data_IF_467522387605
#
_entry.id   IF_467522387605
#
_cell.length_a   1.000
_cell.length_b   1.000
_cell.length_c   1.000
_cell.angle_alpha   90.00
_cell.angle_beta   90.00
_cell.angle_gamma   90.00
#
_symmetry.space_group_name_H-M   'P 1'
#
loop_
_entity.id
_entity.type
_entity.pdbx_description
1 polymer ?
#
# COMPACT_ATOMS: atom_id res chain seq x y z
N UNK A 1 19.15 4.20 -8.70
CA UNK A 1 19.31 5.42 -7.36
C UNK A 1 19.28 6.22 -7.84
N UNK A 2 18.78 7.62 -7.41
CA UNK A 2 18.59 9.07 -6.87
C UNK A 2 18.73 9.60 -5.72
N UNK A 3 19.46 10.31 -6.00
CA UNK A 3 19.60 11.55 -4.31
C UNK A 3 18.54 11.69 -3.71
N UNK A 4 18.35 11.23 -2.40
CA UNK A 4 17.37 11.37 -1.41
C UNK A 4 16.04 10.69 -1.76
N UNK A 5 16.17 9.80 -2.64
CA UNK A 5 15.22 8.81 -2.74
C UNK A 5 15.51 7.45 -2.68
N UNK A 6 14.31 6.89 -1.91
CA UNK A 6 14.71 5.19 -1.37
C UNK A 6 15.26 4.36 -2.55
N UNK A 7 16.36 3.88 -2.77
CA UNK A 7 16.77 3.29 -3.81
C UNK A 7 15.90 1.74 -4.00
N UNK A 8 14.93 1.12 -3.40
CA UNK A 8 13.88 0.42 -3.65
C UNK A 8 12.57 0.60 -4.49
N UNK A 9 12.49 2.20 -4.82
CA UNK A 9 11.96 2.42 -5.48
C UNK A 9 12.16 2.69 -6.79
N UNK A 10 11.62 1.80 -7.99
CA UNK A 10 11.71 1.74 -9.24
C UNK A 10 11.38 2.86 -10.09
N UNK A 11 11.89 2.79 -11.51
CA UNK A 11 11.11 3.85 -12.41
C UNK A 11 9.82 3.88 -12.78
N UNK A 12 9.10 2.37 -12.70
CA UNK A 12 8.07 2.39 -12.90
C UNK A 12 6.99 2.59 -11.85
N UNK A 13 7.96 2.04 -10.56
CA UNK A 13 6.76 2.52 -9.15
C UNK A 13 6.88 4.30 -9.08
N UNK A 14 8.00 4.93 -9.07
CA UNK A 14 8.19 6.30 -9.27
C UNK A 14 6.76 7.02 -10.45
N UNK A 15 7.07 6.22 -11.44
CA UNK A 15 6.24 7.19 -11.84
C UNK A 15 4.74 6.74 -11.99
N UNK A 16 4.34 5.38 -11.39
CA UNK A 16 3.10 5.45 -10.86
C UNK A 16 2.27 6.42 -9.84
N UNK A 17 3.54 6.10 -8.51
CA UNK A 17 3.64 7.01 -7.41
C UNK A 17 2.97 8.80 -7.56
N UNK A 18 4.01 9.05 -8.71
CA UNK A 18 3.48 10.87 -9.01
C UNK A 18 2.38 10.69 -9.96
N UNK A 19 2.10 10.07 -10.66
CA UNK A 19 0.91 10.08 -12.05
C UNK A 19 -0.71 9.65 -11.27
N UNK A 20 -0.64 9.16 -9.61
CA UNK A 20 -1.50 9.37 -9.34
C UNK A 20 -1.77 10.49 -8.69
N UNK A 21 -3.76 10.48 -8.86
CA UNK A 21 -4.17 11.87 -8.30
C UNK A 21 -4.31 11.64 -6.77
N UNK A 22 -4.79 12.68 -6.04
CA UNK A 22 -5.74 12.59 -4.60
C UNK A 22 -7.06 11.15 -4.63
N UNK A 23 -6.93 10.82 -3.36
CA UNK A 23 -8.19 9.94 -4.06
C UNK A 23 -7.37 8.51 -4.91
N UNK A 24 -6.40 8.06 -5.33
CA UNK A 24 -6.22 7.11 -5.94
C UNK A 24 -5.52 6.23 -4.95
N UNK A 25 -5.69 5.09 -5.21
CA UNK A 25 -5.16 4.22 -4.51
C UNK A 25 -4.26 2.98 -5.24
N UNK A 26 -3.85 2.55 -4.22
CA UNK A 26 -2.62 1.40 -5.13
C UNK A 26 -2.65 0.41 -3.83
N UNK A 27 -2.66 -1.17 -4.30
CA UNK A 27 -2.69 -2.19 -3.54
C UNK A 27 -0.63 -2.49 -3.21
N UNK A 28 -0.39 -2.39 -1.87
CA UNK A 28 1.18 -3.40 -1.65
C UNK A 28 0.27 -5.11 -1.56
N UNK A 29 0.90 -5.69 -2.02
CA UNK A 29 0.77 -6.98 -2.29
C UNK A 29 1.36 -7.68 -1.82
N UNK A 30 1.00 -9.38 -0.92
CA UNK A 30 1.97 -9.99 -0.43
C UNK A 30 2.06 -11.19 -1.25
N UNK A 31 3.07 -11.91 -1.33
CA UNK A 31 3.55 -13.38 -2.55
C UNK A 31 2.13 -14.13 -2.65
N UNK A 32 0.97 -14.18 -2.07
CA UNK A 32 -0.06 -15.07 -2.02
C UNK A 32 -0.79 -14.71 -2.84
N UNK A 33 -1.19 -13.28 -3.40
CA UNK A 33 -2.25 -12.47 -3.90
C UNK A 33 -1.87 -12.86 -5.15
N UNK A 34 -3.53 -13.02 -5.98
CA UNK A 34 -3.14 -13.25 -7.38
C UNK A 34 -2.88 -11.42 -8.29
N UNK A 35 -1.10 -11.18 -7.99
CA UNK A 35 -1.44 -9.76 -8.51
C UNK A 35 -1.47 -9.61 -9.99
N UNK A 36 -1.04 -10.69 -10.44
CA UNK A 36 -1.36 -10.55 -12.37
C UNK A 36 -2.72 -10.61 -12.44
N UNK A 37 -3.12 -11.16 -12.13
CA UNK A 37 -5.14 -11.00 -12.50
C UNK A 37 -5.73 -9.81 -12.14
N UNK A 38 -5.17 -9.51 -11.02
CA UNK A 38 -5.97 -7.55 -10.30
C UNK A 38 -5.32 -6.92 -11.11
N UNK A 39 -3.83 -7.11 -11.28
CA UNK A 39 -3.46 -5.68 -11.81
C UNK A 39 -4.24 -5.30 -13.52
N UNK A 40 -4.39 -6.65 -14.31
CA UNK A 40 -5.02 -6.43 -15.30
C UNK A 40 -6.56 -5.53 -15.23
N UNK A 41 -6.62 -5.53 -14.20
CA UNK A 41 -8.10 -4.38 -14.06
C UNK A 41 -7.57 -3.24 -13.58
N UNK A 42 -6.53 -3.12 -13.01
CA UNK A 42 -6.17 -1.29 -12.36
C UNK A 42 -5.55 -0.68 -13.63
N UNK A 43 -6.19 0.67 -13.10
CA UNK A 43 -5.29 1.58 -14.16
C UNK A 43 -4.12 1.53 -14.82
N UNK A 44 -3.20 1.18 -14.34
CA UNK A 44 -1.86 0.81 -14.51
C UNK A 44 -1.39 -0.61 -16.00
N UNK A 45 -3.29 -1.77 -15.57
CA UNK A 45 -2.85 -2.79 -16.49
C UNK A 45 -1.49 -3.68 -15.89
N UNK A 46 -1.00 -3.38 -15.36
CA UNK A 46 0.72 -4.68 -15.21
C UNK A 46 1.03 -4.44 -13.38
N UNK A 47 1.54 -5.20 -13.27
CA UNK A 47 2.35 -5.52 -11.53
C UNK A 47 3.29 -4.92 -11.96
N UNK A 48 3.16 -4.16 -10.74
CA UNK A 48 5.07 -3.07 -10.56
C UNK A 48 5.31 -4.19 -9.60
N UNK A 49 6.78 -4.61 -9.55
CA UNK A 49 7.62 -5.44 -8.74
C UNK A 49 8.18 -5.02 -7.71
N UNK A 50 8.51 -4.95 -6.55
CA UNK A 50 9.47 -4.66 -5.39
C UNK A 50 9.49 -6.46 -4.88
N UNK A 51 10.35 -7.01 -5.78
CA UNK A 51 10.97 -8.33 -5.36
C UNK A 51 11.79 -8.72 -4.34
N UNK A 52 12.01 -9.24 -3.56
CA UNK A 52 12.74 -9.95 -2.30
C UNK A 52 12.84 -9.14 -0.77
N UNK A 53 11.95 -8.13 -1.22
CA UNK A 53 11.37 -7.37 0.07
C UNK A 53 10.25 -7.67 0.92
N UNK A 54 10.35 -7.09 2.10
CA UNK A 54 9.08 -7.37 3.13
C UNK A 54 7.98 -6.58 2.82
N UNK A 55 6.84 -6.39 3.13
CA UNK A 55 5.61 -5.69 2.86
C UNK A 55 5.75 -4.06 3.97
N UNK A 56 6.61 -3.95 4.80
CA UNK A 56 6.72 -3.00 5.81
C UNK A 56 8.54 -2.51 5.20
N UNK A 57 9.13 -3.57 4.76
CA UNK A 57 10.55 -2.29 3.97
C UNK A 57 9.52 -1.42 2.56
N UNK A 58 8.71 -2.24 1.90
CA UNK A 58 8.17 -1.80 0.81
C UNK A 58 7.20 -0.32 1.02
N UNK A 59 6.50 -0.79 1.70
CA UNK A 59 5.59 0.35 2.65
C UNK A 59 6.73 1.38 3.00
N UNK A 60 7.34 1.64 4.03
CA UNK A 60 8.25 2.85 4.19
C UNK A 60 8.76 2.81 2.90
N UNK A 61 9.49 2.93 2.14
CA UNK A 61 10.23 3.28 0.78
C UNK A 61 8.83 4.41 -0.24
N UNK A 62 7.67 3.40 -0.38
CA UNK A 62 6.45 4.36 -1.08
C UNK A 62 5.95 5.79 -0.01
N UNK A 63 5.76 5.35 1.32
CA UNK A 63 5.49 6.50 2.14
C UNK A 63 6.74 7.40 2.14
N UNK A 64 7.81 7.59 2.09
CA UNK A 64 9.25 8.52 1.37
C UNK A 64 8.38 9.47 0.82
N UNK A 65 7.80 8.97 0.05
CA UNK A 65 7.56 9.96 -1.58
C UNK A 65 5.89 10.25 -1.36
N UNK A 66 4.88 9.46 -1.14
CA UNK A 66 3.73 9.11 -1.23
C UNK A 66 2.84 9.37 -0.03
N UNK A 67 2.32 10.76 0.04
CA UNK A 67 1.26 11.53 1.49
C UNK A 67 0.11 10.62 1.37
N UNK A 68 -0.35 9.96 3.02
CA UNK A 68 -1.76 9.14 2.87
C UNK A 68 -2.20 10.71 3.29
N UNK A 69 -4.04 9.73 2.58
CA UNK A 69 -4.94 10.91 2.88
C UNK A 69 -5.65 11.17 4.18
N UNK A 70 -4.75 11.03 5.62
CA UNK A 70 -5.26 10.56 6.68
C UNK A 70 -5.50 11.55 7.71
N UNK A 71 -5.59 12.92 7.08
CA UNK A 71 -6.26 14.39 7.52
C UNK A 71 -7.99 14.28 6.98
N UNK A 72 -7.82 13.53 6.51
CA UNK A 72 -9.44 13.62 6.12
C UNK A 72 -10.28 12.06 5.81
N UNK A 73 -9.49 10.59 6.42
CA UNK A 73 -10.06 9.46 6.56
C UNK A 73 -9.34 8.31 6.96
N UNK A 74 -9.28 6.86 7.12
CA UNK A 74 -8.00 6.08 7.11
C UNK A 74 -8.02 6.02 6.21
N UNK A 75 -6.36 5.60 5.78
CA UNK A 75 -6.32 5.80 4.65
C UNK A 75 -5.45 4.71 4.03
N UNK A 76 -5.10 3.32 4.78
CA UNK A 76 -4.91 2.18 5.10
C UNK A 76 -5.58 0.89 4.85
N UNK A 77 -6.16 0.59 4.23
CA UNK A 77 -6.89 -0.72 4.48
C UNK A 77 -5.89 -2.09 4.83
N UNK A 78 -6.45 -2.85 5.75
CA UNK A 78 -5.93 -4.31 6.10
C UNK A 78 -7.16 -5.00 5.78
N UNK A 79 -6.55 -6.32 5.48
CA UNK A 79 -7.82 -7.79 5.41
C UNK A 79 -7.89 -8.20 6.71
N UNK A 80 -9.37 -8.54 7.06
CA UNK A 80 -9.96 -9.00 8.42
C UNK A 80 -9.53 -10.41 7.91
N UNK A 81 -8.71 -11.12 9.28
CA UNK A 81 -9.05 -12.46 9.21
C UNK A 81 -10.12 -13.29 9.41
N UNK A 82 -10.17 -13.98 7.94
CA UNK A 82 -11.36 -14.99 8.34
C UNK A 82 -11.63 -15.28 9.74
N UNK A 83 -13.36 -15.07 10.22
CA UNK A 83 -13.78 -15.28 11.53
C UNK A 83 -13.04 -14.96 12.55
N UNK A 84 -12.22 -14.34 12.22
CA UNK A 84 -11.68 -13.22 13.22
C UNK A 84 -11.63 -11.76 13.24
N UNK A 85 -12.13 -10.82 13.09
CA UNK A 85 -11.80 -9.35 12.74
C UNK A 85 -11.26 -8.59 13.68
N UNK A 86 -11.16 -8.65 14.59
CA UNK A 86 -10.56 -7.92 15.82
C UNK A 86 -9.10 -8.92 15.81
N UNK A 87 -8.40 -9.86 15.17
CA UNK A 87 -6.97 -10.62 15.59
C UNK A 87 -6.47 -9.73 14.34
N UNK A 88 -5.21 -8.92 14.84
CA UNK A 88 -4.31 -8.16 14.39
C UNK A 88 -2.96 -9.04 13.93
N UNK A 89 -2.88 -10.01 13.35
CA UNK A 89 -1.53 -10.65 12.74
C UNK A 89 -0.38 -9.39 12.74
N UNK A 90 0.62 -10.31 13.32
CA UNK A 90 1.85 -9.47 13.21
C UNK A 90 2.85 -8.93 12.35
N UNK A 91 2.24 -9.45 11.07
CA UNK A 91 2.23 -8.46 9.51
C UNK A 91 2.13 -6.99 9.41
N UNK A 92 0.68 -6.68 9.90
CA UNK A 92 -0.53 -6.38 10.47
C UNK A 92 0.26 -5.20 11.35
N UNK A 93 0.96 -5.38 12.59
CA UNK A 93 1.28 -4.80 13.36
C UNK A 93 2.73 -3.65 12.78
N UNK A 94 3.17 -4.82 12.39
CA UNK A 94 4.47 -4.19 11.64
C UNK A 94 4.15 -3.11 10.26
N UNK A 95 3.50 -3.32 10.08
CA UNK A 95 2.57 -2.09 8.89
C UNK A 95 2.29 -0.96 9.55
N UNK A 96 1.27 -1.09 10.61
CA UNK A 96 0.96 0.26 11.23
C UNK A 96 2.06 0.61 11.73
N UNK A 97 3.01 0.13 12.42
CA UNK A 97 4.68 0.86 13.29
C UNK A 97 5.16 1.94 11.94
N UNK A 98 4.99 1.67 10.11
CA UNK A 98 5.79 2.09 9.31
C UNK A 98 4.80 3.03 8.86
N UNK A 99 3.68 3.32 9.13
CA UNK A 99 2.66 4.02 8.67
C UNK A 99 2.93 4.92 9.81
N UNK A 100 2.73 4.68 11.05
CA UNK A 100 2.88 5.56 11.99
C UNK A 100 4.09 6.38 12.35
N UNK A 101 5.37 6.03 11.95
CA UNK A 101 6.32 6.47 11.70
C UNK A 101 6.34 7.44 10.61
N UNK A 102 5.61 7.40 9.24
CA UNK A 102 5.56 7.99 8.08
C UNK A 102 4.57 9.56 8.41
N UNK A 103 3.57 9.20 9.13
CA UNK A 103 2.54 10.01 9.93
C UNK A 103 3.30 11.03 10.86
N UNK A 104 3.92 10.50 11.79
CA UNK A 104 4.28 10.75 12.92
C UNK A 104 3.53 11.15 13.91
N UNK A 105 2.49 10.43 13.89
CA UNK A 105 1.29 10.25 15.21
C UNK A 105 0.63 8.67 14.54
N UNK A 106 0.05 8.89 15.57
CA UNK A 106 -1.13 7.21 15.15
C UNK A 106 -1.80 7.87 14.11
N UNK A 107 -1.76 6.28 13.05
CA UNK A 107 -2.59 6.77 12.25
C UNK A 107 -3.32 5.19 11.80
N UNK A 108 -4.33 4.86 12.29
CA UNK A 108 -4.67 3.55 12.39
C UNK A 108 -5.34 2.82 10.83
N UNK A 109 -5.13 1.45 10.63
CA UNK A 109 -5.43 1.38 9.34
C UNK A 109 -6.69 0.95 9.58
N UNK A 110 -7.88 0.64 8.74
CA UNK A 110 -9.50 0.08 8.84
C UNK A 110 -9.16 -1.30 8.30
N UNK A 111 -10.20 -1.67 8.78
CA UNK A 111 -10.47 -3.51 8.28
C UNK A 111 -11.03 -3.62 7.41
N UNK A 112 -10.69 -4.44 6.59
CA UNK A 112 -11.60 -4.81 5.03
C UNK A 112 -12.20 -6.52 4.78
N UNK A 113 -13.58 -6.67 4.92
CA UNK A 113 -13.50 -8.31 4.03
C UNK A 113 -12.74 -8.68 2.86
N UNK A 114 -12.62 -9.79 3.06
CA UNK A 114 -11.54 -10.24 2.28
C UNK A 114 -11.94 -10.09 0.43
N UNK A 115 -13.55 -10.15 0.20
CA UNK A 115 -13.82 -9.91 -0.76
C UNK A 115 -14.01 -8.88 -0.95
N UNK A 116 -14.66 -7.99 -0.21
CA UNK A 116 -14.66 -6.19 -0.48
C UNK A 116 -12.90 -5.67 -1.02
N UNK A 117 -12.23 -6.46 -0.12
CA UNK A 117 -10.61 -6.28 -0.50
C UNK A 117 -10.21 -6.68 -1.97
N UNK A 118 -10.79 -7.85 -2.66
CA UNK A 118 -10.47 -8.04 -3.93
C UNK A 118 -10.88 -6.93 -4.94
N UNK A 119 -12.50 -6.89 -4.39
CA UNK A 119 -13.40 -5.75 -5.39
C UNK A 119 -12.95 -4.47 -5.08
N UNK A 120 -12.27 -3.65 -4.06
CA UNK A 120 -11.16 -2.73 -3.99
C UNK A 120 -10.39 -2.45 -4.82
N UNK A 121 -9.12 -3.38 -4.50
CA UNK A 121 -7.93 -4.15 -5.09
C UNK A 121 -8.12 -3.82 -6.84
N UNK A 122 -8.96 -4.42 -7.64
CA UNK A 122 -9.35 -4.26 -8.98
C UNK A 122 -9.78 -2.63 -9.48
N UNK A 123 -10.10 -1.76 -8.38
CA UNK A 123 -9.92 -0.13 -9.25
C UNK A 123 -8.69 0.25 -8.37
N UNK A 124 -8.17 -0.24 -7.67
CA UNK A 124 -6.92 0.57 -7.68
C UNK A 124 -6.36 1.30 -8.90
N UNK A 125 -5.29 2.34 -9.08
CA UNK A 125 -4.30 2.85 -9.75
C UNK A 125 -3.51 1.66 -10.37
N UNK A 126 -2.62 0.71 -9.64
CA UNK A 126 -1.78 -0.13 -9.54
C UNK A 126 -1.23 -1.40 -8.59
N UNK A 127 -1.04 -2.23 -8.87
CA UNK A 127 -0.62 -3.05 -8.00
C UNK A 127 0.99 -3.66 -7.57
N UNK A 128 1.49 -3.38 -6.51
CA UNK A 128 3.25 -3.64 -6.17
C UNK A 128 2.89 -4.55 -5.60
N UNK A 129 3.82 -6.05 -6.07
CA UNK A 129 4.07 -6.98 -5.98
C UNK A 129 5.42 -7.29 -4.90
N UNK A 130 5.36 -7.69 -3.48
CA UNK A 130 6.25 -7.75 -2.57
C UNK A 130 6.82 -9.50 -2.52
N UNK A 131 7.97 -9.17 -1.87
CA UNK A 131 8.38 -10.63 -1.26
C UNK A 131 8.21 -11.41 -0.20
N UNK A 132 6.76 -10.27 0.46
CA UNK A 132 6.18 -10.59 1.90
C UNK A 132 5.83 -11.90 1.46
N UNK A 133 6.11 -12.81 2.57
CA UNK A 133 5.56 -14.52 2.65
C UNK A 133 4.14 -14.86 3.18
N UNK A 134 4.10 -13.80 4.49
CA UNK A 134 2.89 -13.80 5.64
C UNK A 134 1.57 -14.03 5.54
N UNK A 135 0.41 -14.55 5.62
CA UNK A 135 -0.42 -14.31 4.95
C UNK A 135 -1.11 -12.45 5.99
N UNK A 136 -2.43 -12.35 4.86
CA UNK A 136 -2.85 -10.88 5.31
C UNK A 136 -1.42 -9.62 4.94
N UNK A 137 -0.81 -10.45 4.17
CA UNK A 137 0.09 -9.07 4.27
C UNK A 137 0.18 -8.04 3.09
N UNK A 138 -1.37 -7.87 2.78
CA UNK A 138 -1.75 -6.89 1.32
C UNK A 138 -2.34 -5.66 2.28
N UNK A 139 -2.17 -4.56 1.63
CA UNK A 139 -2.66 -3.45 2.00
C UNK A 139 -3.49 -2.77 0.89
N UNK A 140 -3.78 -1.70 1.48
CA UNK A 140 -4.68 -0.49 0.05
C UNK A 140 -4.52 0.71 0.74
N UNK A 141 -3.65 1.77 0.32
CA UNK A 141 -3.20 3.03 0.45
C UNK A 141 -4.04 3.58 -0.42
N UNK A 142 -4.31 5.04 0.16
CA UNK A 142 -5.33 5.89 -0.51
C UNK A 142 -4.08 7.19 -0.52
N UNK A 143 -3.87 8.07 -1.62
CA UNK A 143 -2.65 9.28 -1.56
C UNK A 143 -3.77 10.00 -1.32
N UNK A 144 -3.04 11.02 -0.45
CA UNK A 144 -3.92 12.09 0.15
C UNK A 144 -3.42 13.33 -1.09
N UNK A 145 -2.95 14.75 -0.33
CA UNK A 145 -2.55 15.70 -0.78
C UNK A 145 -1.56 16.81 -0.07
N UNK A 146 -0.44 17.18 -0.61
CA UNK A 146 0.78 17.81 0.39
C UNK A 146 -0.29 19.33 0.21
N UNK A 147 -0.33 20.30 0.85
CA UNK A 147 -0.58 21.83 0.41
C UNK A 147 0.47 22.73 0.03
N UNK A 148 0.19 23.01 -0.38
CA UNK A 148 0.78 24.39 -1.24
C UNK A 148 2.06 24.67 -0.44
N UNK A 149 3.46 24.53 -0.71
CA UNK A 149 4.32 25.83 0.19
C UNK A 149 3.93 27.15 0.41
N UNK A 150 3.96 27.48 1.62
CA UNK A 150 4.10 29.02 1.57
C UNK A 150 5.44 29.65 0.97
#
# INVERSE_FOLDING_TARGET
MLKNLDPALSADLLYALKSMGHGDTLVLADANFPSDSIARQTVLGKVIRMDNISAPRALKAILSVLPLDTPLQPSVARMEVIGKPDEIPEIQKEIQAEIDAAEGQPAPMYAIERHAFYETAKKAYCVVATGELRFYGCFILTKGVIPPRE
#
